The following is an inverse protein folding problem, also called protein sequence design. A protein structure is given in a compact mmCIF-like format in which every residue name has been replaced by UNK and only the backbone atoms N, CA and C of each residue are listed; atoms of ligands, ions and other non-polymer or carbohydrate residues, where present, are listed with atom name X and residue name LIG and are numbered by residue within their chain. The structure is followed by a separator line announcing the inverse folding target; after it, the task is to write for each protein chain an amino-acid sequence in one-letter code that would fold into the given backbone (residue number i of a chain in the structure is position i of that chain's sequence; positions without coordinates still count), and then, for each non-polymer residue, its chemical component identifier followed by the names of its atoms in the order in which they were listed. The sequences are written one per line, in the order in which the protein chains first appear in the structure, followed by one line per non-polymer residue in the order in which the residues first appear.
data_IF_534266454786
#
_entry.id   IF_534266454786
#
_cell.length_a   1.000
_cell.length_b   1.000
_cell.length_c   1.000
_cell.angle_alpha   90.00
_cell.angle_beta   90.00
_cell.angle_gamma   90.00
#
_symmetry.space_group_name_H-M   'P 1'
#
loop_
_entity.id
_entity.type
_entity.pdbx_description
1 polymer ?
#
# COMPACT_ATOMS: atom_id res chain seq x y z
N UNK A 1 -5.76 22.49 -36.90
CA UNK A 1 -5.39 23.34 -38.33
C UNK A 1 -3.94 23.86 -38.49
N UNK A 2 -3.64 24.41 -37.51
CA UNK A 2 -2.23 24.80 -37.07
C UNK A 2 -1.10 23.69 -37.33
N UNK A 3 -1.35 22.69 -36.54
CA UNK A 3 -0.30 21.85 -36.45
C UNK A 3 -0.10 21.13 -37.96
N UNK A 4 -1.12 20.42 -38.74
CA UNK A 4 -1.39 20.16 -39.86
C UNK A 4 -0.63 21.09 -41.28
N UNK A 5 -0.84 22.32 -40.97
CA UNK A 5 0.17 23.31 -41.77
C UNK A 5 1.85 23.13 -41.43
N UNK A 6 1.90 22.97 -40.39
CA UNK A 6 3.56 22.92 -39.90
C UNK A 6 4.28 21.57 -40.26
N UNK A 7 3.04 20.69 -40.41
CA UNK A 7 3.82 19.28 -40.46
C UNK A 7 3.48 19.68 -42.47
N UNK A 8 3.13 19.97 -43.06
CA UNK A 8 2.73 20.24 -44.58
C UNK A 8 4.09 21.25 -45.05
N UNK A 9 4.29 22.46 -43.96
CA UNK A 9 5.30 22.97 -44.28
C UNK A 9 7.00 22.54 -44.07
N UNK A 10 7.18 22.23 -43.30
CA UNK A 10 8.18 20.83 -42.62
C UNK A 10 8.55 20.04 -43.71
N UNK A 11 7.71 19.54 -44.28
CA UNK A 11 7.42 18.24 -46.03
C UNK A 11 8.10 18.89 -46.57
N UNK A 12 7.61 20.50 -47.18
CA UNK A 12 7.80 21.43 -48.40
C UNK A 12 9.38 21.80 -48.18
N UNK A 13 9.96 21.75 -47.05
CA UNK A 13 11.17 22.52 -46.82
C UNK A 13 12.11 21.05 -46.96
N UNK A 14 11.65 19.94 -46.53
CA UNK A 14 12.74 18.71 -46.76
C UNK A 14 12.66 18.49 -48.33
N UNK A 15 11.56 19.09 -48.75
CA UNK A 15 11.62 18.54 -50.83
C UNK A 15 12.68 19.95 -50.91
N UNK A 16 12.80 20.57 -51.28
CA UNK A 16 13.16 21.84 -51.35
C UNK A 16 14.79 21.65 -50.52
N UNK A 17 15.37 20.96 -49.73
CA UNK A 17 16.63 20.89 -49.06
C UNK A 17 16.86 19.50 -50.64
N UNK A 18 16.32 18.94 -50.87
CA UNK A 18 17.00 17.90 -51.33
C UNK A 18 17.20 17.98 -52.94
N UNK A 19 16.41 19.39 -53.78
CA UNK A 19 16.64 20.30 -54.80
C UNK A 19 18.29 20.28 -54.95
N UNK A 20 18.50 20.71 -53.96
CA UNK A 20 19.85 21.79 -53.84
C UNK A 20 21.11 20.63 -53.73
N UNK A 21 21.07 19.27 -53.99
CA UNK A 21 22.09 18.28 -54.01
C UNK A 21 22.60 18.20 -55.84
N UNK A 22 21.40 18.43 -56.46
CA UNK A 22 21.93 18.12 -57.71
C UNK A 22 23.41 18.77 -58.46
N UNK A 23 23.60 20.73 -58.09
CA UNK A 23 23.91 21.50 -58.62
C UNK A 23 25.38 22.05 -58.67
N UNK A 24 26.20 21.21 -58.18
CA UNK A 24 27.75 21.22 -57.26
C UNK A 24 28.63 21.13 -58.27
N UNK A 25 28.62 21.26 -59.61
CA UNK A 25 30.61 20.96 -60.31
C UNK A 25 31.86 21.40 -60.08
N UNK A 26 31.93 22.23 -58.40
CA UNK A 26 33.18 22.22 -58.18
C UNK A 26 33.28 22.24 -56.53
N UNK A 27 34.36 21.63 -56.38
CA UNK A 27 34.86 21.14 -54.80
C UNK A 27 35.23 22.43 -53.65
N UNK A 28 34.70 23.80 -54.23
CA UNK A 28 34.53 24.66 -53.02
C UNK A 28 33.13 24.83 -53.06
N UNK A 29 32.51 25.12 -54.31
CA UNK A 29 30.87 25.28 -54.31
C UNK A 29 30.22 24.09 -53.70
N UNK A 30 30.46 22.41 -53.86
CA UNK A 30 29.85 21.28 -53.10
C UNK A 30 29.64 21.44 -51.34
N UNK A 31 31.49 22.45 -50.66
CA UNK A 31 31.18 22.66 -49.43
C UNK A 31 29.70 23.54 -49.15
N UNK A 32 30.00 24.55 -49.84
CA UNK A 32 28.35 25.79 -49.74
C UNK A 32 26.84 24.96 -49.98
N UNK A 33 27.30 24.13 -50.62
CA UNK A 33 25.96 23.37 -50.80
C UNK A 33 25.73 22.43 -49.87
N UNK A 34 26.49 21.91 -49.71
CA UNK A 34 26.22 20.65 -48.08
C UNK A 34 26.13 21.37 -47.11
N UNK A 35 26.81 22.27 -46.77
CA UNK A 35 26.05 23.51 -45.46
C UNK A 35 24.90 23.68 -45.87
N UNK A 36 24.36 24.28 -46.61
CA UNK A 36 23.05 24.75 -46.88
C UNK A 36 22.13 24.26 -46.93
N UNK A 37 22.38 22.70 -47.60
CA UNK A 37 21.43 21.49 -47.03
C UNK A 37 21.24 21.09 -45.54
N UNK A 38 22.48 20.96 -45.26
CA UNK A 38 22.19 20.82 -43.56
C UNK A 38 21.61 21.80 -42.60
N UNK A 39 21.46 22.90 -43.70
CA UNK A 39 21.06 23.98 -42.39
C UNK A 39 19.32 23.73 -42.51
N UNK A 40 19.23 23.72 -43.86
CA UNK A 40 17.85 23.27 -44.39
C UNK A 40 16.70 22.01 -43.95
N UNK A 41 17.91 21.30 -43.85
CA UNK A 41 17.51 19.83 -42.89
C UNK A 41 16.84 19.70 -41.41
N UNK A 42 17.72 20.87 -40.80
CA UNK A 42 17.84 20.81 -39.19
C UNK A 42 16.39 21.65 -39.06
N UNK A 43 16.19 22.47 -39.73
CA UNK A 43 14.82 23.71 -40.06
C UNK A 43 14.11 22.72 -40.25
N UNK A 44 13.98 22.32 -41.18
CA UNK A 44 12.74 20.73 -41.32
C UNK A 44 12.82 19.89 -40.27
N UNK A 45 13.54 19.43 -39.47
CA UNK A 45 13.32 18.88 -38.72
C UNK A 45 12.74 18.94 -37.56
N UNK A 46 13.06 20.37 -36.90
CA UNK A 46 13.00 21.06 -36.01
C UNK A 46 10.96 21.96 -36.18
N UNK A 47 10.39 21.79 -37.59
CA UNK A 47 9.00 22.10 -37.62
C UNK A 47 8.24 20.89 -37.42
N UNK A 48 8.85 19.31 -37.81
CA UNK A 48 7.98 18.48 -37.60
C UNK A 48 7.94 18.08 -36.02
N UNK A 49 9.05 18.18 -35.57
CA UNK A 49 9.31 17.69 -34.27
C UNK A 49 7.96 18.25 -33.26
N UNK A 50 8.07 19.63 -33.20
CA UNK A 50 6.80 20.54 -32.32
C UNK A 50 5.23 20.06 -32.42
N UNK A 51 4.53 19.51 -33.74
CA UNK A 51 3.20 19.42 -33.64
C UNK A 51 3.04 18.09 -33.21
N UNK A 52 4.25 17.23 -33.44
CA UNK A 52 4.13 15.96 -33.05
C UNK A 52 4.45 15.67 -31.02
N UNK A 53 5.26 16.87 -30.79
CA UNK A 53 5.04 16.93 -29.39
C UNK A 53 3.88 17.54 -28.50
N UNK A 54 3.37 18.21 -28.93
CA UNK A 54 1.61 18.60 -28.98
C UNK A 54 0.78 17.71 -29.08
N UNK A 55 0.87 16.64 -30.07
CA UNK A 55 -0.29 16.00 -30.17
C UNK A 55 0.24 14.56 -29.27
N UNK A 56 1.39 14.52 -28.58
CA UNK A 56 1.51 13.37 -27.30
C UNK A 56 0.95 13.89 -26.12
N UNK A 57 2.23 14.84 -25.99
CA UNK A 57 1.35 15.81 -24.70
C UNK A 57 -0.42 16.28 -24.06
N UNK A 58 -0.78 15.88 -25.22
CA UNK A 58 -2.49 16.08 -25.09
C UNK A 58 -3.18 14.63 -25.21
N UNK A 59 -2.53 13.51 -25.80
CA UNK A 59 -2.92 12.15 -25.80
C UNK A 59 -2.55 11.27 -24.09
N UNK A 60 -1.01 11.56 -24.13
CA UNK A 60 -0.40 10.79 -23.16
C UNK A 60 -0.54 11.65 -22.13
N UNK A 61 -0.72 11.76 -20.46
CA UNK A 61 -0.25 12.70 -19.20
C UNK A 61 1.00 11.64 -19.17
N UNK A 62 2.25 12.78 -19.84
CA UNK A 62 3.70 12.33 -19.32
C UNK A 62 3.64 12.78 -18.03
N UNK A 63 4.25 12.28 -17.11
CA UNK A 63 4.84 12.58 -15.74
C UNK A 63 4.89 13.32 -15.45
N UNK A 64 6.49 14.31 -16.20
CA UNK A 64 7.06 15.26 -15.66
C UNK A 64 7.71 16.09 -17.34
N UNK A 65 8.03 17.44 -16.66
CA UNK A 65 8.86 17.94 -17.61
C UNK A 65 9.66 17.87 -18.48
N UNK A 66 10.67 16.98 -17.84
CA UNK A 66 12.03 16.31 -18.29
C UNK A 66 11.77 15.11 -20.02
N UNK A 67 10.74 14.38 -19.12
CA UNK A 67 10.73 13.49 -19.73
C UNK A 67 10.21 13.83 -21.25
N UNK A 68 9.20 14.83 -21.16
CA UNK A 68 8.64 15.88 -22.27
C UNK A 68 9.94 16.25 -22.84
N UNK A 69 11.20 17.02 -22.28
CA UNK A 69 12.06 17.43 -23.47
C UNK A 69 12.60 16.44 -24.11
N UNK A 70 13.28 15.33 -23.05
CA UNK A 70 14.01 14.17 -23.96
C UNK A 70 13.04 13.71 -24.89
N UNK A 71 12.38 13.17 -24.93
CA UNK A 71 11.32 12.65 -26.30
C UNK A 71 11.56 14.03 -27.36
N UNK A 72 11.21 15.33 -27.24
CA UNK A 72 11.39 15.89 -28.37
C UNK A 72 12.88 16.01 -28.75
N UNK A 73 13.68 15.78 -27.67
CA UNK A 73 15.51 15.65 -28.80
C UNK A 73 15.41 14.86 -29.42
N UNK A 74 14.91 13.58 -28.64
CA UNK A 74 15.15 12.52 -29.49
C UNK A 74 14.24 12.44 -31.32
N UNK A 75 12.91 13.11 -30.88
CA UNK A 75 12.24 13.13 -32.68
C UNK A 75 12.88 14.27 -33.35
N UNK A 76 13.56 15.18 -32.78
CA UNK A 76 14.36 16.39 -33.80
C UNK A 76 15.75 15.33 -33.91
N UNK A 77 16.39 14.88 -33.78
CA UNK A 77 17.95 13.59 -34.32
C UNK A 77 17.44 12.89 -34.79
N UNK A 78 16.03 12.39 -34.83
CA UNK A 78 15.53 11.18 -35.57
C UNK A 78 15.33 11.74 -37.07
N UNK A 79 14.46 12.87 -36.89
CA UNK A 79 14.29 13.83 -37.77
C UNK A 79 15.04 14.11 -39.16
N UNK A 80 16.38 14.86 -38.06
CA UNK A 80 17.91 15.54 -39.08
C UNK A 80 18.72 14.14 -39.92
N UNK A 81 18.46 12.92 -39.06
CA UNK A 81 19.43 12.45 -39.08
C UNK A 81 18.80 11.64 -40.75
N UNK A 82 17.77 11.08 -40.94
CA UNK A 82 17.20 10.35 -41.82
C UNK A 82 16.17 11.06 -42.82
N UNK A 83 16.76 12.00 -43.87
CA UNK A 83 16.38 12.46 -44.76
C UNK A 83 14.85 11.42 -45.42
N UNK A 84 13.84 11.78 -45.76
CA UNK A 84 12.59 10.82 -46.04
C UNK A 84 11.91 10.37 -45.04
N UNK A 85 12.83 9.45 -44.20
CA UNK A 85 13.15 8.63 -42.95
C UNK A 85 12.05 9.28 -41.71
N UNK A 86 12.02 10.45 -41.78
CA UNK A 86 11.61 11.31 -40.45
C UNK A 86 9.63 10.73 -40.75
N UNK A 87 9.56 11.46 -41.73
CA UNK A 87 7.66 11.36 -42.37
C UNK A 87 7.50 10.31 -42.32
N UNK A 88 7.92 8.97 -42.76
CA UNK A 88 7.57 7.69 -42.71
C UNK A 88 7.98 6.73 -41.41
N UNK A 89 8.40 7.68 -40.46
CA UNK A 89 8.00 7.13 -39.10
C UNK A 89 6.85 7.81 -38.11
N UNK A 90 6.63 9.15 -38.45
CA UNK A 90 5.79 9.74 -38.44
C UNK A 90 4.39 10.12 -38.26
N UNK A 91 4.27 9.42 -39.79
CA UNK A 91 2.58 9.12 -39.92
C UNK A 91 2.70 7.81 -39.85
N UNK A 92 2.97 6.57 -39.58
CA UNK A 92 2.20 5.75 -39.08
C UNK A 92 2.53 5.96 -37.29
N UNK A 93 3.54 6.23 -36.88
CA UNK A 93 3.17 6.67 -35.49
C UNK A 93 2.27 7.40 -34.63
N UNK A 94 1.38 8.26 -35.87
CA UNK A 94 0.09 9.08 -35.75
C UNK A 94 -0.97 8.28 -35.87
N UNK A 95 -0.86 7.56 -37.02
CA UNK A 95 -2.36 6.65 -36.74
C UNK A 95 -2.05 5.24 -35.69
N UNK A 96 -0.88 4.80 -35.67
CA UNK A 96 -0.94 3.87 -34.39
C UNK A 96 -1.41 4.61 -32.96
N UNK A 97 -1.21 5.51 -32.51
CA UNK A 97 -1.68 6.53 -31.76
C UNK A 97 -3.01 7.07 -31.57
N UNK A 98 -3.36 7.72 -32.86
CA UNK A 98 -5.07 7.54 -33.16
C UNK A 98 -5.72 6.12 -33.09
N UNK A 99 -5.35 4.57 -33.75
CA UNK A 99 -6.28 3.25 -33.63
C UNK A 99 -5.72 2.96 -32.39
N UNK A 100 -4.43 3.04 -31.86
CA UNK A 100 -4.14 1.97 -30.97
C UNK A 100 -4.77 2.36 -29.13
N UNK A 101 -5.21 2.98 -29.01
CA UNK A 101 -6.29 3.47 -27.73
C UNK A 101 -7.41 3.26 -27.94
N UNK A 102 -7.70 2.43 -28.12
CA UNK A 102 -8.81 1.51 -27.65
C UNK A 102 -8.44 1.14 -26.38
N UNK A 103 -8.03 1.77 -24.91
CA UNK A 103 -8.08 1.08 -23.40
C UNK A 103 -8.08 -0.39 -23.95
N UNK A 104 -7.54 -1.25 -23.47
CA UNK A 104 -7.58 -3.34 -23.57
C UNK A 104 -9.11 -2.27 -22.01
N UNK A 105 -10.01 -2.84 -22.33
CA UNK A 105 -10.77 -2.95 -21.38
C UNK A 105 -10.24 -4.41 -20.72
N UNK A 106 -10.01 -3.71 -19.62
CA UNK A 106 -8.94 -5.08 -18.28
C UNK A 106 -10.55 -6.22 -18.18
N UNK A 107 -10.86 -7.26 -19.97
CA UNK A 107 -11.45 -8.66 -19.77
C UNK A 107 -10.74 -8.71 -18.65
N UNK A 108 -11.74 -9.45 -17.55
CA UNK A 108 -10.69 -10.73 -17.15
C UNK A 108 -9.56 -10.83 -16.26
N UNK A 109 -9.75 -9.75 -15.08
CA UNK A 109 -8.67 -10.13 -14.58
C UNK A 109 -9.06 -11.37 -13.49
N UNK A 110 -8.35 -12.45 -14.21
CA UNK A 110 -8.66 -14.02 -13.59
C UNK A 110 -8.28 -13.78 -11.67
N UNK A 111 -9.08 -13.51 -10.95
CA UNK A 111 -8.97 -13.56 -9.29
C UNK A 111 -7.55 -14.61 -9.36
N UNK A 112 -6.68 -14.61 -9.42
CA UNK A 112 -4.92 -15.35 -8.65
C UNK A 112 -5.38 -15.01 -7.22
N UNK A 113 -6.30 -15.89 -6.71
CA UNK A 113 -6.01 -15.82 -5.08
C UNK A 113 -4.90 -15.64 -4.58
N UNK A 114 -4.37 -14.07 -4.14
CA UNK A 114 -3.27 -13.92 -3.52
C UNK A 114 -2.91 -14.69 -2.05
N UNK A 115 -2.07 -15.32 -1.60
CA UNK A 115 -2.35 -15.59 -0.25
C UNK A 115 -2.06 -15.29 0.87
N UNK A 116 -3.00 -15.76 1.74
CA UNK A 116 -3.37 -14.63 3.19
C UNK A 116 -2.21 -15.06 3.81
N UNK A 117 -1.15 -13.42 3.36
CA UNK A 117 -0.27 -13.02 4.04
C UNK A 117 -0.86 -12.49 5.42
N UNK A 118 -1.52 -12.92 6.65
CA UNK A 118 -1.34 -12.35 7.63
C UNK A 118 -0.65 -11.02 8.14
N UNK A 119 -1.74 -10.11 8.26
CA UNK A 119 -0.83 -8.40 8.33
C UNK A 119 0.32 -8.88 9.24
N UNK A 120 1.23 -7.76 8.79
CA UNK A 120 2.69 -7.73 9.76
C UNK A 120 1.85 -7.37 10.68
N UNK A 121 2.08 -8.07 11.79
CA UNK A 121 1.64 -8.06 13.21
C UNK A 121 0.99 -8.83 13.85
N UNK A 122 1.28 -10.31 13.71
CA UNK A 122 1.08 -11.17 14.37
C UNK A 122 0.55 -12.81 13.89
N UNK A 123 1.70 -13.48 12.94
CA UNK A 123 1.42 -14.84 13.11
C UNK A 123 2.93 -15.44 12.17
N UNK A 124 3.87 -16.10 13.36
CA UNK A 124 5.07 -16.91 13.10
C UNK A 124 4.61 -18.00 12.52
N UNK A 125 5.13 -18.02 10.57
CA UNK A 125 5.60 -19.33 10.34
C UNK A 125 6.42 -19.70 9.60
N UNK A 126 7.00 -20.40 9.91
CA UNK A 126 8.77 -20.78 9.79
C UNK A 126 8.76 -21.25 8.45
N UNK A 127 9.60 -20.66 7.68
CA UNK A 127 10.36 -21.62 6.22
C UNK A 127 10.15 -20.47 5.04
N UNK A 128 11.40 -20.24 4.99
CA UNK A 128 11.63 -19.68 3.66
C UNK A 128 13.07 -19.19 3.62
N UNK A 129 13.72 -20.09 2.69
CA UNK A 129 15.16 -19.93 2.33
C UNK A 129 15.83 -18.30 2.44
N UNK A 130 16.72 -17.93 3.64
CA UNK A 130 17.34 -16.55 3.32
C UNK A 130 18.07 -16.22 1.79
N UNK A 131 17.96 -16.65 0.85
CA UNK A 131 18.54 -15.99 -0.47
C UNK A 131 17.80 -15.55 -1.16
N UNK A 132 17.62 -14.31 -1.08
CA UNK A 132 16.50 -13.65 -2.14
C UNK A 132 17.55 -11.95 -2.26
N UNK A 133 18.26 -11.73 -2.99
CA UNK A 133 18.68 -10.26 -3.25
C UNK A 133 18.04 -8.96 -2.77
N UNK A 134 18.63 -8.36 -1.59
CA UNK A 134 18.13 -6.98 -1.03
C UNK A 134 17.63 -6.10 -1.82
N UNK A 135 17.35 -6.01 -3.40
CA UNK A 135 17.51 -4.79 -4.11
C UNK A 135 15.95 -4.47 -4.90
N UNK A 136 15.04 -5.08 -4.56
CA UNK A 136 13.71 -4.91 -5.09
C UNK A 136 12.76 -3.88 -4.57
N UNK A 137 12.67 -2.73 -5.01
CA UNK A 137 12.05 -1.77 -4.13
C UNK A 137 10.46 -2.41 -3.96
N UNK A 138 10.04 -2.07 -2.64
CA UNK A 138 9.01 -2.34 -1.88
C UNK A 138 7.61 -3.11 -2.38
N UNK A 139 7.27 -4.38 -2.19
CA UNK A 139 6.15 -5.33 -2.55
C UNK A 139 5.12 -4.67 -1.23
N UNK A 140 5.48 -3.36 -0.54
CA UNK A 140 4.19 -2.66 0.40
C UNK A 140 3.99 -1.87 -0.30
N UNK A 141 4.40 -1.11 -0.85
CA UNK A 141 4.48 0.17 -1.40
C UNK A 141 3.17 -0.15 -2.72
N UNK A 142 3.33 -1.18 -3.17
CA UNK A 142 2.80 -1.69 -4.54
C UNK A 142 1.22 -2.02 -4.00
N UNK A 143 1.10 -3.09 -2.68
CA UNK A 143 -0.73 -3.16 -2.10
C UNK A 143 -1.20 -2.01 -2.04
N UNK A 144 -0.39 -1.36 -0.94
CA UNK A 144 -1.36 0.37 -0.47
C UNK A 144 -1.70 0.92 -2.06
N UNK A 145 -0.87 1.12 -2.35
CA UNK A 145 -1.17 2.04 -4.03
C UNK A 145 -2.42 1.22 -4.41
N UNK A 146 -2.00 -0.44 -5.00
CA UNK A 146 -3.40 -0.89 -5.52
C UNK A 146 -4.70 -0.64 -4.53
N UNK A 147 -4.46 -1.13 -3.50
CA UNK A 147 -5.90 -0.87 -2.06
C UNK A 147 -5.98 0.71 -1.93
N UNK A 148 -5.62 1.78 -2.65
CA UNK A 148 -6.07 3.00 -2.69
C UNK A 148 -6.02 3.26 -3.87
N UNK A 149 -6.24 2.66 -5.14
CA UNK A 149 -7.12 2.74 -6.40
C UNK A 149 -7.94 1.95 -6.34
N UNK A 150 -8.23 1.00 -5.65
CA UNK A 150 -9.93 0.09 -5.78
C UNK A 150 -10.66 0.84 -4.62
N UNK A 151 -10.59 1.47 -3.50
CA UNK A 151 -11.26 2.21 -2.67
C UNK A 151 -11.74 3.88 -3.60
N UNK A 152 -10.64 4.40 -4.48
CA UNK A 152 -10.80 5.72 -4.95
C UNK A 152 -11.49 5.52 -5.78
N UNK A 153 -11.81 4.06 -6.49
CA UNK A 153 -12.87 3.65 -7.69
C UNK A 153 -14.20 3.39 -7.50
N UNK A 154 -14.40 2.66 -6.28
CA UNK A 154 -15.25 2.23 -5.56
C UNK A 154 -16.13 3.73 -4.95
N UNK A 155 -14.93 4.68 -4.52
CA UNK A 155 -16.10 5.95 -4.06
C UNK A 155 -16.14 7.35 -5.28
N UNK A 156 -15.79 6.71 -6.27
CA UNK A 156 -16.11 7.57 -7.61
C UNK A 156 -17.25 7.58 -8.24
N UNK A 157 -18.11 8.35 -7.21
CA UNK A 157 -19.31 8.80 -8.09
C UNK A 157 -19.79 8.84 -9.59
N UNK A 158 -18.70 10.06 -9.58
CA UNK A 158 -18.99 9.97 -11.59
C UNK A 158 -18.71 8.81 -12.41
N UNK A 159 -18.03 7.39 -11.97
CA UNK A 159 -17.34 5.98 -12.53
C UNK A 159 -19.02 5.74 -12.72
N UNK A 160 -18.76 5.15 -14.05
CA UNK A 160 -20.32 4.14 -13.97
C UNK A 160 -20.61 2.92 -12.95
N UNK A 161 -21.90 2.69 -12.73
CA UNK A 161 -22.01 1.75 -11.69
C UNK A 161 -21.32 0.48 -11.54
N UNK A 162 -21.11 -0.29 -12.84
CA UNK A 162 -20.11 -1.46 -12.91
C UNK A 162 -18.97 -1.34 -12.61
N UNK A 163 -18.55 -0.28 -13.16
CA UNK A 163 -16.82 0.01 -12.22
C UNK A 163 -16.62 0.04 -11.67
N UNK A 164 -17.70 1.06 -10.05
CA UNK A 164 -17.57 1.00 -9.04
C UNK A 164 -17.95 -0.36 -7.94
N UNK A 165 -18.65 -1.25 -8.79
CA UNK A 165 -18.87 -2.85 -8.45
C UNK A 165 -17.78 -3.53 -8.47
N UNK A 166 -17.11 -3.56 -9.56
CA UNK A 166 -16.10 -4.19 -9.75
C UNK A 166 -14.81 -3.69 -8.74
N UNK A 167 -14.89 -2.45 -8.51
CA UNK A 167 -13.80 -2.08 -7.46
C UNK A 167 -14.09 -2.46 -6.07
N UNK A 168 -15.32 -2.39 -5.96
CA UNK A 168 -15.79 -2.87 -4.51
C UNK A 168 -15.90 -4.43 -4.19
N UNK A 169 -16.07 -5.35 -5.49
CA UNK A 169 -15.91 -6.84 -5.07
C UNK A 169 -14.22 -7.14 -5.23
N UNK A 170 -13.16 -5.73 -5.30
CA UNK A 170 -11.82 -6.15 -5.44
C UNK A 170 -11.71 -6.03 -4.13
N UNK A 171 -12.30 -5.04 -3.39
CA UNK A 171 -12.14 -4.79 -1.85
C UNK A 171 -12.42 -5.59 -0.94
N UNK A 172 -13.04 -6.88 -1.28
CA UNK A 172 -13.69 -8.06 -0.14
C UNK A 172 -12.73 -8.79 0.51
N UNK A 173 -11.30 -8.96 0.00
CA UNK A 173 -10.12 -9.83 0.65
C UNK A 173 -9.16 -8.75 1.76
N UNK A 174 -10.02 -7.39 1.33
CA UNK A 174 -8.69 -6.52 2.14
C UNK A 174 -9.28 -6.23 3.61
N UNK A 175 -8.39 -6.45 4.81
CA UNK A 175 -8.91 -6.05 6.41
C UNK A 175 -10.19 -4.87 6.65
N UNK A 176 -11.12 -5.67 7.27
CA UNK A 176 -12.28 -4.09 7.56
C UNK A 176 -12.11 -3.15 8.21
N UNK A 177 -10.64 -2.85 8.59
CA UNK A 177 -10.18 -1.95 9.70
C UNK A 177 -10.01 -1.06 8.24
N UNK A 178 -9.29 -1.01 7.46
CA UNK A 178 -8.90 0.03 6.16
C UNK A 178 -9.74 -0.17 5.06
N UNK A 179 -11.05 -1.10 5.00
CA UNK A 179 -12.03 -0.57 4.37
C UNK A 179 -12.91 -0.14 4.59
N UNK A 180 -13.63 -0.42 6.06
CA UNK A 180 -14.99 -0.50 6.73
C UNK A 180 -15.35 1.57 6.64
N UNK A 181 -14.30 2.11 7.08
CA UNK A 181 -14.84 3.33 6.49
C UNK A 181 -15.49 3.84 5.42
N UNK A 182 -15.07 3.46 4.34
CA UNK A 182 -15.23 3.62 3.06
C UNK A 182 -16.36 2.88 2.93
N UNK A 183 -16.66 1.36 3.06
CA UNK A 183 -18.15 0.75 3.14
C UNK A 183 -19.19 1.31 3.91
N UNK A 184 -18.99 1.91 4.82
CA UNK A 184 -19.79 2.65 5.95
C UNK A 184 -20.44 4.17 5.49
N UNK A 185 -19.26 4.78 4.75
CA UNK A 185 -19.65 5.53 3.69
C UNK A 185 -20.72 5.56 2.64
N UNK A 186 -20.43 4.43 1.83
CA UNK A 186 -21.15 3.66 0.86
C UNK A 186 -22.42 3.35 1.32
N UNK A 187 -23.12 3.20 2.30
CA UNK A 187 -24.36 2.82 2.71
C UNK A 187 -25.26 4.06 2.76
N UNK A 188 -24.80 5.36 2.62
CA UNK A 188 -25.82 6.68 1.92
C UNK A 188 -25.57 6.98 0.44
N UNK A 189 -25.17 5.48 -0.21
CA UNK A 189 -24.97 5.85 -2.15
C UNK A 189 -26.45 6.13 -2.66
N UNK A 190 -26.45 6.51 -3.65
CA UNK A 190 -27.59 6.97 -4.28
C UNK A 190 -27.95 5.60 -5.21
N UNK A 191 -26.93 4.83 -5.62
CA UNK A 191 -26.96 3.46 -6.04
C UNK A 191 -27.22 1.97 -5.42
N UNK A 192 -28.41 1.93 -5.72
CA UNK A 192 -28.90 0.31 -4.32
C UNK A 192 -28.19 -0.85 -4.38
N UNK A 193 -27.33 -1.20 -5.62
CA UNK A 193 -26.40 -2.12 -5.20
C UNK A 193 -25.39 -1.75 -4.84
N UNK A 194 -24.80 -0.64 -4.74
CA UNK A 194 -23.32 -0.22 -4.56
C UNK A 194 -23.82 -0.15 -2.93
N UNK A 195 -24.22 0.36 -2.01
CA UNK A 195 -25.17 -0.12 -0.81
C UNK A 195 -25.31 -1.65 -0.25
N UNK A 196 -25.65 -2.23 -0.86
CA UNK A 196 -26.24 -3.60 -0.53
C UNK A 196 -24.85 -4.53 -0.32
N UNK A 197 -24.26 -4.10 -1.72
CA UNK A 197 -23.01 -4.81 -1.44
C UNK A 197 -21.86 -4.27 -0.45
N UNK A 198 -21.77 -3.04 0.25
CA UNK A 198 -21.43 -2.56 0.94
C UNK A 198 -21.66 -3.30 2.48
N UNK A 199 -23.07 -3.10 2.56
CA UNK A 199 -24.00 -3.65 3.95
C UNK A 199 -23.52 -5.04 3.72
N UNK A 200 -23.77 -5.94 2.67
CA UNK A 200 -23.15 -7.36 2.97
C UNK A 200 -21.61 -7.82 3.05
N UNK A 201 -20.83 -7.01 2.80
CA UNK A 201 -19.45 -6.92 2.56
C UNK A 201 -18.77 -6.84 4.40
N UNK A 202 -19.46 -5.53 5.07
CA UNK A 202 -19.51 -5.21 6.43
C UNK A 202 -20.03 -6.32 7.47
N UNK A 203 -21.03 -7.12 6.97
CA UNK A 203 -22.18 -8.14 7.71
C UNK A 203 -20.79 -9.50 7.47
N UNK A 204 -20.77 -9.85 5.80
CA UNK A 204 -19.77 -10.68 6.34
C UNK A 204 -18.05 -11.04 6.69
N UNK A 205 -17.83 -9.60 7.30
CA UNK A 205 -16.27 -9.77 7.88
C UNK A 205 -16.97 -9.66 9.57
N UNK A 206 -18.06 -9.09 10.16
CA UNK A 206 -18.62 -9.33 11.24
C UNK A 206 -18.63 -10.64 11.45
N UNK A 207 -19.42 -11.68 10.39
CA UNK A 207 -20.46 -12.96 10.85
C UNK A 207 -19.01 -13.73 10.70
N UNK A 208 -17.71 -13.36 9.82
CA UNK A 208 -16.53 -14.24 10.14
C UNK A 208 -15.83 -14.18 11.65
N UNK A 209 -15.90 -13.26 12.38
CA UNK A 209 -15.01 -13.46 13.14
C UNK A 209 -16.03 -13.91 14.59
N UNK A 210 -17.77 -13.19 14.76
CA UNK A 210 -18.45 -13.88 15.35
C UNK A 210 -18.51 -15.69 15.18
N UNK A 211 -18.55 -16.09 14.13
CA UNK A 211 -18.38 -17.81 14.18
C UNK A 211 -16.72 -18.25 14.42
N UNK A 212 -15.83 -17.46 14.63
CA UNK A 212 -14.61 -17.92 14.71
C UNK A 212 -14.63 -17.69 16.39
N UNK A 213 -15.01 -16.82 17.33
CA UNK A 213 -15.64 -16.90 18.37
C UNK A 213 -16.37 -17.87 19.14
N UNK A 214 -17.64 -18.02 18.49
CA UNK A 214 -18.22 -19.41 18.89
C UNK A 214 -17.46 -20.12 18.87
N UNK A 215 -17.31 -20.81 17.89
CA UNK A 215 -15.85 -22.12 17.78
C UNK A 215 -14.94 -22.12 18.68
N UNK A 216 -14.29 -21.05 19.23
CA UNK A 216 -13.38 -21.00 20.23
C UNK A 216 -13.85 -21.37 21.65
N UNK A 217 -15.29 -21.18 22.02
CA UNK A 217 -16.23 -21.03 22.93
C UNK A 217 -16.17 -22.47 22.84
N UNK A 218 -17.02 -23.07 21.85
CA UNK A 218 -17.30 -24.41 21.94
C UNK A 218 -15.67 -25.44 22.56
N UNK A 219 -14.99 -24.96 21.45
CA UNK A 219 -13.31 -25.67 21.98
C UNK A 219 -13.33 -25.52 23.94
N UNK A 220 -13.30 -24.16 24.07
CA UNK A 220 -13.33 -24.12 25.43
C UNK A 220 -14.08 -25.37 26.44
N UNK A 221 -15.30 -24.77 25.86
CA UNK A 221 -15.86 -25.88 26.80
C UNK A 221 -16.21 -27.62 26.31
N UNK A 222 -15.53 -27.80 25.63
CA UNK A 222 -14.98 -29.14 25.36
C UNK A 222 -13.79 -29.93 26.11
N UNK A 223 -13.03 -28.87 26.57
CA UNK A 223 -11.68 -29.36 27.48
C UNK A 223 -12.48 -29.82 28.28
N UNK A 224 -11.22 -30.46 28.99
CA UNK A 224 -11.58 -30.62 30.53
C UNK A 224 -10.82 -30.36 31.65
N UNK A 225 -11.36 -30.07 32.76
CA UNK A 225 -11.10 -29.55 33.79
C UNK A 225 -9.12 -29.31 33.91
N UNK A 226 -8.93 -31.08 34.31
CA UNK A 226 -7.39 -31.17 34.38
C UNK A 226 -6.92 -30.84 32.82
N UNK A 227 -6.69 -29.83 31.61
CA UNK A 227 -5.94 -29.32 30.33
C UNK A 227 -5.63 -27.79 30.74
N UNK A 228 -4.95 -27.23 31.85
CA UNK A 228 -4.84 -25.68 32.24
C UNK A 228 -4.25 -25.34 31.10
N UNK A 229 -3.39 -25.95 30.14
CA UNK A 229 -3.01 -25.39 28.91
C UNK A 229 -3.33 -25.33 27.82
N UNK A 230 -4.32 -26.07 27.82
CA UNK A 230 -5.20 -26.21 26.61
C UNK A 230 -6.20 -25.08 26.82
N UNK A 231 -6.80 -24.67 28.31
CA UNK A 231 -7.47 -24.05 28.72
C UNK A 231 -6.92 -22.32 28.18
N UNK A 232 -5.68 -21.84 28.96
CA UNK A 232 -4.94 -20.95 28.31
C UNK A 232 -4.88 -20.22 27.09
N UNK A 233 -4.70 -21.56 26.13
CA UNK A 233 -4.50 -21.15 24.67
C UNK A 233 -5.59 -20.96 24.05
N UNK A 234 -6.63 -21.58 24.91
CA UNK A 234 -8.57 -21.47 24.20
C UNK A 234 -8.41 -20.02 24.48
N UNK A 235 -8.42 -19.08 25.90
CA UNK A 235 -8.72 -18.03 26.49
C UNK A 235 -7.76 -16.88 25.59
N UNK A 236 -6.31 -17.36 25.29
CA UNK A 236 -5.75 -16.32 24.22
C UNK A 236 -6.22 -16.46 22.98
N UNK A 237 -6.85 -17.45 22.43
CA UNK A 237 -7.43 -17.38 21.32
C UNK A 237 -8.45 -16.76 21.35
N UNK A 238 -9.48 -16.67 22.59
CA UNK A 238 -11.11 -15.50 22.56
C UNK A 238 -10.37 -14.14 23.09
N UNK A 239 -9.69 -13.97 23.78
CA UNK A 239 -9.24 -12.66 23.80
C UNK A 239 -8.21 -11.60 22.39
N UNK A 240 -8.12 -12.67 21.98
CA UNK A 240 -7.01 -12.06 20.32
C UNK A 240 -8.48 -11.85 19.54
N UNK A 241 -9.43 -12.77 19.23
CA UNK A 241 -10.93 -12.41 18.59
C UNK A 241 -11.58 -11.44 18.74
N UNK A 242 -11.48 -11.46 20.26
CA UNK A 242 -12.73 -10.37 20.54
C UNK A 242 -11.86 -8.73 20.55
N UNK A 243 -10.35 -8.60 20.43
CA UNK A 243 -9.29 -7.43 20.14
C UNK A 243 -9.96 -7.14 18.91
N UNK A 244 -9.31 -8.28 17.81
CA UNK A 244 -10.12 -8.05 16.04
C UNK A 244 -10.82 -7.47 16.22
N UNK A 245 -12.79 -7.65 16.49
CA UNK A 245 -13.48 -7.28 16.51
C UNK A 245 -13.71 -5.83 16.59
N UNK A 246 -13.06 -5.40 17.88
CA UNK A 246 -12.76 -4.17 17.85
C UNK A 246 -11.65 -3.35 17.01
N UNK A 247 -10.57 -4.01 16.47
CA UNK A 247 -9.04 -3.98 16.03
C UNK A 247 -9.75 -2.97 14.51
N UNK A 248 -10.72 -4.18 14.02
CA UNK A 248 -11.09 -3.93 12.57
C UNK A 248 -12.64 -2.89 12.63
N UNK A 249 -12.62 -2.14 13.82
CA UNK A 249 -13.48 -0.79 13.55
C UNK A 249 -14.75 -1.38 13.37
N UNK A 250 -15.43 -3.58 13.73
CA UNK A 250 -16.58 -3.47 13.58
C UNK A 250 -17.66 -3.78 14.86
N UNK A 251 -16.77 -3.88 16.08
CA UNK A 251 -17.67 -3.21 17.26
C UNK A 251 -17.48 -2.11 17.43
N UNK A 252 -18.59 -1.01 18.12
CA UNK A 252 -18.77 0.11 17.61
C UNK A 252 -19.60 0.35 19.04
N UNK A 253 -19.79 1.87 19.49
CA UNK A 253 -20.79 1.96 20.55
C UNK A 253 -20.29 1.46 21.47
N UNK A 254 -21.73 1.21 22.30
CA UNK A 254 -21.18 0.59 23.47
C UNK A 254 -21.09 -1.39 23.63
N UNK A 255 -21.27 -1.90 22.45
CA UNK A 255 -20.95 -3.11 22.18
C UNK A 255 -19.42 -3.21 22.27
N UNK A 256 -18.55 -1.90 21.42
CA UNK A 256 -17.22 -1.66 21.71
C UNK A 256 -16.63 -2.16 23.63
N UNK A 257 -17.23 -1.11 23.76
CA UNK A 257 -17.14 -1.29 25.43
C UNK A 257 -17.50 -2.72 25.73
N UNK A 258 -18.15 -3.28 25.47
CA UNK A 258 -18.61 -4.63 26.03
C UNK A 258 -17.48 -5.94 25.51
N UNK A 259 -17.19 -5.40 24.32
CA UNK A 259 -16.40 -6.36 23.54
C UNK A 259 -14.80 -6.18 24.49
N UNK A 260 -14.24 -5.08 24.31
CA UNK A 260 -12.80 -5.10 25.08
C UNK A 260 -13.28 -5.51 26.64
N UNK A 261 -14.26 -5.32 27.60
CA UNK A 261 -14.31 -5.88 28.82
C UNK A 261 -14.21 -7.99 28.60
N UNK A 262 -14.76 -7.95 27.22
CA UNK A 262 -14.71 -9.63 27.29
C UNK A 262 -13.20 -9.92 27.09
N UNK A 263 -12.72 -8.81 26.13
CA UNK A 263 -11.21 -9.22 25.68
C UNK A 263 -10.43 -9.54 27.05
N UNK A 264 -10.35 -8.69 27.85
CA UNK A 264 -9.55 -8.39 29.07
C UNK A 264 -9.99 -9.74 29.94
N UNK A 265 -11.40 -9.92 30.38
CA UNK A 265 -11.68 -10.77 31.02
C UNK A 265 -10.86 -12.30 30.40
N UNK A 266 -10.64 -12.90 29.14
CA UNK A 266 -10.49 -13.66 28.56
C UNK A 266 -9.01 -14.03 28.50
N UNK A 267 -8.02 -12.89 29.06
CA UNK A 267 -6.79 -12.01 28.46
C UNK A 267 -6.37 -13.07 30.01
N UNK A 268 -6.93 -12.40 31.38
CA UNK A 268 -6.96 -12.43 32.38
C UNK A 268 -7.34 -13.58 32.82
N UNK A 269 -8.29 -14.74 32.68
CA UNK A 269 -8.11 -16.50 32.34
C UNK A 269 -7.15 -16.86 31.79
N UNK A 270 -6.36 -16.59 30.68
CA UNK A 270 -5.69 -17.28 29.89
C UNK A 270 -4.19 -16.98 30.86
N UNK A 271 -3.65 -16.25 31.76
CA UNK A 271 -2.39 -15.87 32.54
C UNK A 271 -3.27 -16.72 33.76
N UNK A 272 -4.14 -16.72 34.59
CA UNK A 272 -4.71 -17.59 35.31
C UNK A 272 -4.01 -19.20 35.17
N UNK A 273 -4.97 -19.68 34.06
CA UNK A 273 -4.41 -20.74 33.66
C UNK A 273 -3.45 -21.14 32.97
N UNK A 274 -2.55 -20.35 32.89
CA UNK A 274 -1.05 -20.47 32.47
C UNK A 274 -0.38 -20.75 34.09
N UNK A 275 -0.49 -19.87 35.18
CA UNK A 275 -0.52 -20.10 36.37
C UNK A 275 -0.70 -21.08 37.15
N UNK A 276 -1.46 -22.10 36.92
CA UNK A 276 -1.83 -22.94 37.10
C UNK A 276 -1.12 -24.05 36.68
N UNK A 277 -0.98 -23.61 34.95
CA UNK A 277 -0.13 -25.22 34.43
C UNK A 277 1.31 -25.71 35.13
N UNK A 278 1.98 -26.64 35.60
CA UNK A 278 3.30 -27.25 36.06
C UNK A 278 4.15 -26.87 34.81
N UNK A 279 5.18 -26.27 34.67
CA UNK A 279 6.24 -26.25 33.32
C UNK A 279 5.43 -25.07 32.42
N UNK A 280 4.43 -24.21 33.09
CA UNK A 280 4.52 -22.79 32.09
C UNK A 280 5.24 -21.63 32.22
N UNK A 281 6.21 -21.95 32.85
CA UNK A 281 7.62 -21.20 32.86
C UNK A 281 8.31 -21.78 31.89
N UNK A 282 8.35 -22.83 31.52
CA UNK A 282 8.93 -23.57 30.88
C UNK A 282 8.88 -23.69 29.40
N UNK A 283 7.73 -22.88 28.68
CA UNK A 283 7.38 -23.31 28.02
C UNK A 283 7.79 -21.85 26.78
N UNK A 284 9.28 -22.22 26.21
CA UNK A 284 10.39 -21.41 26.23
C UNK A 284 9.86 -21.14 25.11
N UNK A 285 9.52 -20.09 24.26
CA UNK A 285 9.28 -20.26 22.89
C UNK A 285 10.46 -18.83 22.40
N UNK A 286 11.06 -19.43 21.96
CA UNK A 286 12.98 -18.21 21.13
C UNK A 286 12.26 -17.26 20.59
N UNK A 287 12.80 -16.30 21.26
CA UNK A 287 12.22 -14.86 20.91
C UNK A 287 12.80 -14.33 19.69
N UNK A 288 12.07 -14.03 18.84
CA UNK A 288 12.26 -13.75 17.08
C UNK A 288 13.44 -13.10 16.39
N UNK A 289 14.26 -12.36 17.82
CA UNK A 289 15.71 -11.72 17.48
C UNK A 289 17.05 -12.51 17.78
N UNK A 290 16.68 -13.82 18.14
CA UNK A 290 17.74 -14.89 19.18
C UNK A 290 18.26 -14.14 20.07
N UNK A 291 17.44 -12.97 21.01
CA UNK A 291 17.76 -12.35 22.29
C UNK A 291 17.84 -13.39 23.56
N UNK A 292 16.81 -14.26 23.69
CA UNK A 292 16.48 -14.72 24.34
C UNK A 292 14.63 -15.73 24.66
N UNK A 293 14.04 -16.01 25.80
CA UNK A 293 13.03 -16.59 25.64
C UNK A 293 12.28 -15.74 25.74
N UNK A 294 11.05 -15.55 25.09
CA UNK A 294 9.93 -14.64 25.77
C UNK A 294 8.87 -15.79 26.45
N UNK A 295 8.48 -15.40 27.70
CA UNK A 295 7.52 -16.44 28.06
C UNK A 295 6.01 -16.44 27.19
N UNK A 296 5.12 -17.22 26.98
CA UNK A 296 3.78 -17.40 26.39
C UNK A 296 2.95 -15.86 27.13
N UNK A 297 3.34 -15.64 28.34
CA UNK A 297 2.10 -14.61 29.41
C UNK A 297 2.52 -13.21 28.99
N UNK A 298 3.94 -13.20 28.27
CA UNK A 298 4.70 -11.39 27.16
C UNK A 298 3.54 -11.18 26.76
N UNK A 299 2.86 -12.33 25.51
CA UNK A 299 2.28 -11.69 24.53
C UNK A 299 0.80 -11.17 25.01
N UNK A 300 0.27 -11.77 26.27
CA UNK A 300 -1.13 -11.51 26.77
C UNK A 300 -0.84 -10.26 27.78
N UNK A 301 0.31 -9.71 28.15
CA UNK A 301 0.12 -8.92 28.82
C UNK A 301 0.58 -7.71 27.84
N UNK A 302 0.77 -7.75 26.97
CA UNK A 302 0.49 -6.95 25.75
C UNK A 302 -0.10 -6.82 24.69
N UNK A 303 -0.89 -7.46 25.08
CA UNK A 303 -2.59 -7.32 24.99
C UNK A 303 -3.31 -6.39 25.65
N UNK A 304 -3.07 -7.05 26.49
CA UNK A 304 -3.92 -6.44 27.63
C UNK A 304 -3.12 -5.02 27.65
N UNK A 305 -1.83 -4.33 27.71
CA UNK A 305 -1.32 -3.09 27.20
C UNK A 305 -2.31 -2.50 26.55
N UNK A 306 -2.49 -3.22 24.93
CA UNK A 306 -3.30 -2.85 24.31
C UNK A 306 -5.02 -2.84 24.44
N UNK A 307 -5.62 -3.17 25.31
CA UNK A 307 -6.76 -3.19 25.80
C UNK A 307 -7.22 -2.23 26.37
N UNK A 308 -6.20 -1.80 27.47
CA UNK A 308 -5.98 -0.80 28.65
C UNK A 308 -6.02 0.82 27.91
N UNK A 309 -5.08 0.83 26.50
CA UNK A 309 -5.14 1.97 25.68
C UNK A 309 -6.53 2.76 24.88
N UNK A 310 -6.84 0.85 24.38
CA UNK A 310 -8.01 1.45 23.59
C UNK A 310 -9.45 1.32 24.48
N UNK A 311 -9.40 1.55 26.23
CA UNK A 311 -10.27 1.53 27.17
C UNK A 311 -10.02 3.37 27.90
N UNK A 312 -8.81 3.86 27.02
CA UNK A 312 -8.11 4.97 27.84
C UNK A 312 -7.97 5.05 29.16
N UNK A 313 -7.49 3.86 29.46
CA UNK A 313 -6.82 3.53 30.74
C UNK A 313 -5.22 3.47 30.45
N UNK A 314 -4.13 4.76 30.19
CA UNK A 314 -3.30 4.73 29.76
C UNK A 314 -2.06 4.03 31.39
N UNK A 315 -2.90 4.32 32.52
CA UNK A 315 -1.87 3.73 33.69
C UNK A 315 -1.58 1.86 33.83
N UNK A 316 -2.90 1.41 34.10
CA UNK A 316 -3.50 -0.15 33.73
C UNK A 316 -2.31 -0.22 32.15
N UNK A 317 -2.10 0.72 30.97
CA UNK A 317 -2.13 0.22 29.73
C UNK A 317 -0.27 -0.06 30.25
N UNK A 318 0.61 1.23 30.78
CA UNK A 318 1.84 1.16 31.19
C UNK A 318 2.19 0.10 32.00
N UNK A 319 1.68 -0.01 33.10
CA UNK A 319 1.84 -1.17 34.05
C UNK A 319 1.83 -2.48 33.41
N UNK A 320 1.17 -2.82 32.24
CA UNK A 320 0.84 -4.02 32.04
C UNK A 320 1.80 -4.48 30.55
N UNK A 321 2.58 -3.13 30.05
CA UNK A 321 3.43 -3.10 28.97
C UNK A 321 4.89 -3.43 29.62
N UNK A 322 4.88 -3.06 30.92
CA UNK A 322 6.32 -2.83 31.37
C UNK A 322 6.23 -4.31 32.11
N UNK A 323 5.24 -4.70 32.11
CA UNK A 323 4.84 -6.08 32.70
C UNK A 323 5.45 -7.20 31.42
N UNK A 324 4.78 -7.27 30.36
CA UNK A 324 5.40 -7.70 29.25
C UNK A 324 7.13 -7.93 29.29
N UNK A 325 7.44 -6.60 28.85
CA UNK A 325 9.04 -6.66 28.63
C UNK A 325 9.80 -7.16 29.76
N UNK A 326 9.17 -7.37 30.66
CA UNK A 326 10.04 -8.33 31.84
C UNK A 326 9.77 -9.79 31.66
N UNK A 327 8.87 -10.08 30.60
CA UNK A 327 8.50 -11.41 30.48
C UNK A 327 9.18 -11.85 29.59
N UNK A 328 10.03 -10.85 27.97
CA UNK A 328 10.92 -11.26 27.29
C UNK A 328 9.85 -10.80 26.19
N UNK A 329 8.99 -9.91 26.57
CA UNK A 329 8.44 -9.35 25.39
C UNK A 329 9.63 -8.44 24.69
N UNK A 330 9.61 -7.45 23.18
CA UNK A 330 10.46 -7.06 22.57
C UNK A 330 9.99 -5.74 22.73
N UNK A 331 11.04 -4.75 23.40
CA UNK A 331 11.11 -3.58 23.88
C UNK A 331 10.84 -2.51 22.70
N UNK A 332 11.05 -3.27 21.44
CA UNK A 332 11.45 -1.99 20.44
C UNK A 332 9.69 -2.10 19.72
N UNK A 333 9.11 -3.21 20.03
CA UNK A 333 7.52 -3.42 19.30
C UNK A 333 6.59 -2.54 20.50
N UNK A 334 7.27 -2.28 21.97
CA UNK A 334 6.19 -2.09 22.84
C UNK A 334 6.80 -0.33 22.98
N UNK A 335 7.73 0.50 22.12
CA UNK A 335 7.90 1.10 22.08
C UNK A 335 6.33 2.65 22.31
N UNK A 336 6.13 2.14 20.50
CA UNK A 336 4.71 3.02 19.97
C UNK A 336 3.69 3.03 21.58
N UNK A 337 3.69 1.73 21.49
CA UNK A 337 2.08 1.51 23.04
C UNK A 337 2.86 2.57 24.00
N UNK A 338 3.79 2.46 24.88
CA UNK A 338 4.24 3.25 25.85
C UNK A 338 4.60 4.51 25.27
N UNK A 339 4.68 5.26 23.95
CA UNK A 339 4.40 6.55 23.83
C UNK A 339 3.15 7.14 23.94
N UNK A 340 2.14 6.49 23.57
CA UNK A 340 0.71 6.30 23.50
C UNK A 340 0.12 6.96 25.25
N UNK A 341 0.52 5.74 25.60
CA UNK A 341 0.22 5.79 27.19
C UNK A 341 0.86 6.64 27.75
N UNK A 342 1.94 7.19 27.79
CA UNK A 342 2.71 8.68 28.03
C UNK A 342 2.23 9.63 27.74
N UNK A 343 2.11 9.99 26.49
CA UNK A 343 1.31 10.54 25.92
C UNK A 343 -0.18 11.20 26.63
N UNK A 344 -1.04 10.33 26.46
CA UNK A 344 -2.53 10.25 27.50
C UNK A 344 -2.81 10.35 28.60
N UNK A 345 -1.48 10.29 29.67
CA UNK A 345 -1.02 10.53 31.15
C UNK A 345 -0.58 12.27 31.45
N UNK A 346 -0.02 12.35 29.78
CA UNK A 346 0.53 13.84 29.72
C UNK A 346 1.96 13.96 29.93
N UNK A 347 2.53 13.10 29.96
CA UNK A 347 3.90 12.86 30.32
C UNK A 347 5.05 13.14 28.81
N UNK A 348 5.10 13.82 28.86
CA UNK A 348 5.71 14.68 27.03
C UNK A 348 7.50 13.79 27.49
N UNK A 349 8.02 13.64 28.58
CA UNK A 349 9.06 13.69 28.69
C UNK A 349 9.53 12.37 28.81
N UNK A 350 8.54 11.21 28.87
CA UNK A 350 8.33 10.14 28.54
C UNK A 350 8.36 9.67 27.54
N UNK A 351 7.25 10.22 26.53
CA UNK A 351 6.70 9.94 25.19
C UNK A 351 7.87 10.40 24.59
N UNK A 352 8.85 11.52 24.52
CA UNK A 352 9.94 11.89 23.87
C UNK A 352 11.00 10.55 23.95
N UNK A 353 10.89 10.32 25.08
CA UNK A 353 11.91 9.47 25.21
C UNK A 353 11.58 7.72 24.84
N UNK A 354 10.60 7.43 24.90
CA UNK A 354 9.79 6.07 23.57
C UNK A 354 10.19 6.54 22.28
N UNK A 355 9.91 7.77 22.06
CA UNK A 355 9.95 8.13 20.71
C UNK A 355 11.70 8.24 19.99
N UNK A 356 12.72 8.50 20.98
CA UNK A 356 14.05 8.10 21.02
C UNK A 356 14.42 6.65 20.61
N UNK A 357 13.73 6.14 21.62
CA UNK A 357 14.57 4.75 21.59
C UNK A 357 13.43 3.97 20.17
N UNK A 358 12.38 4.18 20.24
CA UNK A 358 12.02 3.98 18.27
C UNK A 358 12.99 4.37 17.46
N UNK A 359 13.40 5.43 17.18
CA UNK A 359 14.20 5.93 16.18
C UNK A 359 15.78 5.39 16.08
N UNK A 360 16.30 4.70 17.67
CA UNK A 360 17.45 4.25 17.54
C UNK A 360 17.06 2.57 17.28
N UNK A 361 16.20 2.44 17.46
CA UNK A 361 16.10 0.49 17.13
C UNK A 361 15.59 0.00 15.74
N UNK A 362 15.91 1.06 15.06
CA UNK A 362 16.72 0.94 13.95
C UNK A 362 16.16 -0.05 12.55
N UNK A 363 14.88 -1.04 12.53
CA UNK A 363 14.95 -2.60 12.54
C UNK A 363 12.99 -2.61 11.84
N UNK A 364 12.31 -1.62 12.36
CA UNK A 364 11.18 -1.36 11.76
C UNK A 364 11.18 -0.32 10.56
N UNK A 365 10.95 -0.77 9.47
CA UNK A 365 10.92 0.48 8.54
C UNK A 365 9.89 1.35 9.17
N UNK A 366 10.38 2.59 9.41
CA UNK A 366 9.27 3.46 9.81
C UNK A 366 8.27 3.55 9.12
N UNK A 367 7.09 3.02 8.98
CA UNK A 367 5.55 3.63 8.53
C UNK A 367 6.00 4.82 7.96
N UNK A 368 5.66 5.30 6.30
CA UNK A 368 5.51 6.49 6.49
C UNK A 368 5.12 7.60 7.01
N UNK A 369 3.87 6.79 7.11
CA UNK A 369 2.90 7.75 8.50
C UNK A 369 3.48 7.69 9.53
N UNK A 370 4.16 7.22 10.29
CA UNK A 370 5.02 7.56 11.37
C UNK A 370 6.14 8.78 11.40
N UNK A 371 6.46 8.96 10.21
CA UNK A 371 7.66 9.63 10.05
C UNK A 371 7.99 10.98 10.34
N UNK A 372 6.31 11.60 10.54
CA UNK A 372 6.11 13.38 10.85
C UNK A 372 6.04 12.97 12.42
N UNK A 373 5.68 11.64 12.74
CA UNK A 373 5.29 12.37 14.67
C UNK A 373 7.02 12.13 15.37
N UNK A 374 7.64 10.90 14.17
CA UNK A 374 8.86 10.34 15.16
C UNK A 374 9.97 11.71 15.20
N UNK A 375 9.57 12.82 13.67
CA UNK A 375 10.42 13.84 13.44
C UNK A 375 10.29 15.10 14.77
N UNK A 376 8.80 15.11 15.11
CA UNK A 376 8.45 16.12 16.39
C UNK A 376 8.89 15.95 17.29
N UNK A 377 8.71 14.63 17.94
CA UNK A 377 9.68 14.35 19.01
C UNK A 377 10.80 14.11 19.60
N UNK A 378 11.67 14.00 18.32
CA UNK A 378 13.04 13.99 18.37
C UNK A 378 13.97 15.08 17.78
N UNK A 379 13.47 15.93 17.35
CA UNK A 379 14.02 17.36 17.70
C UNK A 379 14.29 18.00 18.22
#
# INVERSE_FOLDING_TARGET
MLEALLAVAGGAVQLAALAVLPHGNGATEATGALLAYLGMQALAAALLAMPLQRLLSRHVRMPSRVASRTTSAHLFVAGALVPLGGLLVVLPGMALARLGHRTPAIGGMASVALPEFAGAMGACVPDRPANRPANRPDAGDDRDRAAGLLRAGAANAAASDMRRLAALAGLEAMPARSTGPLLRALLEDSVEDVRLLAYGMLDAAEQRLTRQILQAQDCLHALADGDPAGRAAAHERLAQLHWELVYQNLAQGDVRGHTLEQADRHAEAALQALSEAPGATTLYVRAADGSGVASPAAGLWQLRGRLALARRDPAAARAALQRAIALGFPRERAWPLLAEAAYLEGDFAATRAAMQGLRQAASLPALPQLQPVLRYWTS
#
